data_IF_008483040890
#
_entry.id   IF_008483040890
#
_cell.length_a   1.000
_cell.length_b   1.000
_cell.length_c   1.000
_cell.angle_alpha   90.00
_cell.angle_beta   90.00
_cell.angle_gamma   90.00
#
_symmetry.space_group_name_H-M   'P 1'
#
loop_
_entity.id
_entity.type
_entity.pdbx_description
1 polymer ?
#
# COMPACT_ATOMS: atom_id res chain seq x y z
N UNK A 1 -5.16 -0.85 -8.59
CA UNK A 1 -4.90 -1.79 -8.03
C UNK A 1 -4.82 -1.30 -6.51
N UNK A 2 -6.22 -1.37 -5.99
CA UNK A 2 -5.71 -0.46 -4.53
C UNK A 2 -4.69 -1.84 -3.56
N UNK A 3 -4.21 -1.05 -2.85
CA UNK A 3 -3.31 -1.25 -1.77
C UNK A 3 -2.02 -1.32 -2.28
N UNK A 4 -1.30 -1.03 -3.54
CA UNK A 4 -0.37 -1.39 -3.94
C UNK A 4 0.62 0.76 -3.62
N UNK A 5 1.69 0.73 -2.87
CA UNK A 5 2.48 1.87 -2.72
C UNK A 5 3.03 2.16 -3.97
N UNK A 6 2.59 2.89 -4.28
CA UNK A 6 3.37 3.26 -6.05
C UNK A 6 4.60 3.75 -5.52
N UNK A 7 5.82 2.89 -6.61
CA UNK A 7 6.65 3.58 -7.23
C UNK A 7 7.31 4.91 -7.28
N UNK A 8 8.26 5.43 -7.31
CA UNK A 8 8.50 6.93 -7.75
C UNK A 8 8.34 7.11 -9.17
N UNK A 9 8.52 6.29 -9.96
CA UNK A 9 8.75 6.58 -11.32
C UNK A 9 6.94 5.79 -11.71
N UNK A 10 5.99 5.61 -10.81
CA UNK A 10 4.68 5.23 -11.34
C UNK A 10 4.06 6.98 -11.43
N UNK A 11 4.54 7.68 -10.47
CA UNK A 11 4.46 9.52 -10.87
C UNK A 11 4.89 9.79 -12.12
N UNK A 12 3.94 10.27 -13.40
CA UNK A 12 3.86 10.81 -14.46
C UNK A 12 4.17 12.15 -14.21
N UNK A 13 4.19 12.83 -13.45
CA UNK A 13 4.05 14.49 -12.77
C UNK A 13 5.50 14.34 -12.31
N UNK A 14 6.08 13.36 -11.34
CA UNK A 14 7.17 13.54 -10.98
C UNK A 14 8.55 14.08 -11.88
N UNK A 15 9.46 15.30 -11.96
CA UNK A 15 10.10 15.81 -12.71
C UNK A 15 11.70 14.97 -12.28
N UNK A 16 12.60 15.51 -12.79
CA UNK A 16 14.08 15.51 -12.46
C UNK A 16 14.78 15.69 -11.86
N UNK A 17 13.86 17.09 -10.88
CA UNK A 17 14.69 17.76 -10.05
C UNK A 17 13.83 17.20 -8.96
N UNK A 18 12.69 17.26 -8.86
CA UNK A 18 12.05 16.54 -7.91
C UNK A 18 12.71 14.83 -7.31
N UNK A 19 13.01 14.34 -8.34
CA UNK A 19 13.71 12.84 -7.70
C UNK A 19 15.16 12.82 -7.33
N UNK A 20 15.57 13.95 -7.47
CA UNK A 20 17.09 14.36 -7.41
C UNK A 20 16.78 14.86 -5.88
N UNK A 21 16.18 15.65 -5.51
CA UNK A 21 15.83 16.37 -4.04
C UNK A 21 15.61 15.12 -3.55
N UNK A 22 14.50 14.30 -3.76
CA UNK A 22 14.13 13.35 -3.19
C UNK A 22 15.10 12.16 -2.56
N UNK A 23 15.70 12.06 -3.70
CA UNK A 23 17.08 10.75 -3.77
C UNK A 23 18.20 11.61 -2.75
N UNK A 24 18.30 13.10 -3.05
CA UNK A 24 19.49 13.46 -2.27
C UNK A 24 19.26 13.29 -0.84
N UNK A 25 17.96 14.06 -0.67
CA UNK A 25 17.45 13.42 0.70
C UNK A 25 17.52 12.98 1.71
N UNK A 26 17.08 11.71 1.35
CA UNK A 26 17.05 10.44 1.27
C UNK A 26 18.58 9.96 1.47
N UNK A 27 19.43 10.12 1.12
CA UNK A 27 20.75 9.94 1.05
C UNK A 27 21.27 10.58 1.99
N UNK A 28 21.04 12.01 2.37
CA UNK A 28 21.29 12.56 3.79
C UNK A 28 20.82 12.27 5.32
N UNK A 29 19.95 11.13 5.17
CA UNK A 29 19.43 10.53 6.83
C UNK A 29 17.95 11.36 6.89
N UNK A 30 17.49 12.25 5.58
CA UNK A 30 16.49 13.51 6.20
C UNK A 30 15.36 12.99 6.06
N UNK A 31 14.66 11.92 5.15
CA UNK A 31 13.35 11.58 5.15
C UNK A 31 13.13 10.32 6.67
N UNK A 32 11.97 9.94 6.37
CA UNK A 32 11.53 9.57 7.26
C UNK A 32 10.96 7.96 5.98
N UNK A 33 10.55 6.94 6.36
CA UNK A 33 10.30 5.78 5.46
C UNK A 33 9.96 4.79 6.28
N UNK A 34 8.65 4.06 5.43
CA UNK A 34 8.22 3.21 6.36
C UNK A 34 8.20 2.00 6.00
N UNK A 35 8.53 0.92 6.57
CA UNK A 35 8.50 -0.14 5.74
C UNK A 35 7.75 -0.80 4.74
N UNK A 36 8.11 -1.19 3.71
CA UNK A 36 7.35 -1.86 2.74
C UNK A 36 7.62 -3.40 2.76
N UNK A 37 5.99 -3.96 3.07
CA UNK A 37 5.78 -4.91 3.22
C UNK A 37 5.95 -6.29 2.05
N UNK A 38 5.82 -7.47 1.94
CA UNK A 38 5.93 -8.13 0.86
C UNK A 38 4.57 -9.61 1.39
N UNK A 39 3.25 -9.38 1.25
CA UNK A 39 2.62 -10.37 1.35
C UNK A 39 1.17 -10.30 0.60
N UNK A 40 0.01 -10.68 1.58
CA UNK A 40 -1.08 -10.46 0.58
C UNK A 40 -1.73 -9.36 1.02
N UNK A 41 -2.18 -8.30 0.69
CA UNK A 41 -2.41 -6.78 0.80
C UNK A 41 -3.93 -7.12 1.11
N UNK A 42 -4.79 -6.85 2.30
CA UNK A 42 -6.16 -7.10 2.75
C UNK A 42 -6.44 -5.97 3.44
N UNK A 43 -7.94 -5.49 3.16
CA UNK A 43 -8.31 -4.64 3.92
C UNK A 43 -9.28 -4.95 5.35
N UNK A 44 -9.02 -4.32 6.00
CA UNK A 44 -9.77 -4.67 7.59
C UNK A 44 -10.38 -3.83 8.15
N UNK A 45 -12.01 -3.94 8.73
CA UNK A 45 -12.91 -3.12 9.31
C UNK A 45 -13.05 -4.19 10.21
N UNK A 46 -13.79 -2.84 11.14
CA UNK A 46 -14.70 -3.84 12.25
C UNK A 46 -15.95 -2.47 12.51
N UNK A 47 -17.24 -3.38 12.07
CA UNK A 47 -18.75 -2.65 12.26
C UNK A 47 -19.58 -3.18 12.63
N UNK A 48 -19.91 -2.41 13.73
CA UNK A 48 -21.03 -3.28 14.61
C UNK A 48 -21.04 -4.67 15.42
N UNK A 49 -19.97 -4.53 15.68
CA UNK A 49 -19.24 -5.77 16.64
C UNK A 49 -18.97 -7.16 15.98
N UNK A 50 -18.42 -6.87 14.23
CA UNK A 50 -17.92 -7.91 13.51
C UNK A 50 -17.15 -7.22 12.79
N UNK A 51 -15.75 -8.66 12.31
CA UNK A 51 -15.08 -7.88 11.71
C UNK A 51 -15.50 -7.74 9.71
N UNK A 52 -14.90 -7.00 9.50
CA UNK A 52 -15.22 -6.92 7.59
C UNK A 52 -14.01 -7.18 7.25
N UNK A 53 -13.94 -7.69 5.62
CA UNK A 53 -12.45 -8.01 4.96
C UNK A 53 -12.92 -7.23 3.91
N UNK A 54 -12.01 -6.90 3.04
CA UNK A 54 -12.09 -6.16 1.73
C UNK A 54 -11.31 -6.36 0.79
N UNK A 55 -11.29 -6.80 -0.74
CA UNK A 55 -10.12 -7.21 -1.44
C UNK A 55 -10.07 -5.68 -2.60
N UNK A 56 -10.58 -5.30 -2.58
CA UNK A 56 -10.97 -4.25 -3.51
C UNK A 56 -12.19 -3.10 -3.10
N UNK A 57 -12.07 -2.03 -4.29
CA UNK A 57 -13.49 -1.50 -3.76
C UNK A 57 -14.69 -1.68 -4.10
N UNK A 58 -14.80 -2.56 -4.53
CA UNK A 58 -16.18 -3.00 -4.96
C UNK A 58 -16.74 -3.99 -3.48
N UNK A 59 -15.66 -4.62 -2.96
CA UNK A 59 -16.18 -5.46 -1.50
C UNK A 59 -16.44 -4.18 -0.73
N UNK A 60 -15.60 -3.09 -0.30
CA UNK A 60 -15.72 -1.98 0.79
C UNK A 60 -17.02 -1.27 -0.10
N UNK A 61 -17.52 -0.79 -0.90
CA UNK A 61 -19.02 -0.60 -1.14
C UNK A 61 -20.17 -1.38 -0.67
N UNK A 62 -20.10 -2.69 -0.59
CA UNK A 62 -20.73 -3.80 0.11
C UNK A 62 -20.56 -3.78 1.54
N UNK A 63 -19.54 -3.24 2.31
CA UNK A 63 -19.95 -3.18 3.50
C UNK A 63 -18.92 -4.27 4.32
N UNK A 64 -17.85 -4.76 3.20
CA UNK A 64 -17.06 -6.36 3.19
C UNK A 64 -17.75 -7.51 3.34
N UNK A 65 -17.38 -8.08 3.54
CA UNK A 65 -17.73 -9.90 3.86
C UNK A 65 -17.17 -10.32 5.09
N UNK A 66 -17.57 -11.32 5.81
CA UNK A 66 -17.13 -11.94 6.60
C UNK A 66 -16.06 -12.70 6.74
N UNK A 67 -14.93 -13.40 7.06
CA UNK A 67 -14.10 -14.58 7.31
C UNK A 67 -14.82 -15.42 6.10
N UNK A 68 -15.78 -16.47 6.09
CA UNK A 68 -16.66 -17.43 5.69
C UNK A 68 -16.54 -16.98 4.30
N UNK A 69 -17.24 -15.67 4.20
CA UNK A 69 -17.68 -15.49 2.76
C UNK A 69 -16.82 -14.70 2.11
N UNK A 70 -15.45 -14.35 2.41
CA UNK A 70 -14.39 -14.27 1.49
C UNK A 70 -13.44 -15.13 1.51
N UNK A 71 -13.39 -16.53 2.39
CA UNK A 71 -12.80 -17.43 2.11
C UNK A 71 -13.39 -18.33 0.79
N UNK A 72 -14.56 -18.23 0.48
CA UNK A 72 -15.43 -19.07 -0.25
C UNK A 72 -15.38 -18.60 -1.60
N UNK A 73 -14.83 -16.90 -1.51
CA UNK A 73 -14.88 -16.39 -2.70
C UNK A 73 -13.58 -16.03 -3.49
N UNK A 74 -12.77 -16.33 -2.61
CA UNK A 74 -11.73 -15.48 -3.00
C UNK A 74 -10.12 -16.92 -2.98
N UNK A 75 -10.57 -17.91 -2.50
CA UNK A 75 -10.09 -19.30 -2.27
C UNK A 75 -10.12 -20.91 -3.39
N UNK A 76 -10.00 -20.07 -4.60
CA UNK A 76 -9.28 -20.89 -5.56
C UNK A 76 -8.18 -21.67 -5.01
N UNK A 77 -7.19 -21.00 -4.68
CA UNK A 77 -5.99 -21.37 -4.17
C UNK A 77 -5.20 -22.26 -3.25
N UNK A 78 -6.00 -22.91 -3.37
CA UNK A 78 -5.62 -24.72 -2.45
C UNK A 78 -6.09 -24.53 -0.28
N UNK A 79 -5.60 -25.55 -0.15
CA UNK A 79 -6.44 -25.33 1.68
C UNK A 79 -5.06 -24.73 2.73
N UNK A 80 -3.89 -24.21 1.65
CA UNK A 80 -2.96 -24.22 2.48
C UNK A 80 -3.04 -22.02 2.77
N UNK A 81 -3.40 -21.61 1.42
CA UNK A 81 -3.91 -20.07 1.67
C UNK A 81 -4.89 -19.68 2.64
N UNK A 82 -6.09 -20.62 2.29
CA UNK A 82 -6.79 -20.62 3.62
C UNK A 82 -6.80 -20.27 5.07
N UNK A 83 -5.77 -21.48 5.17
CA UNK A 83 -5.42 -21.67 6.62
C UNK A 83 -4.40 -20.20 7.25
N UNK A 84 -3.74 -19.30 5.82
CA UNK A 84 -3.14 -18.63 5.92
C UNK A 84 -4.13 -17.05 6.47
N UNK A 85 -4.77 -17.02 5.92
CA UNK A 85 -5.85 -15.85 6.04
C UNK A 85 -6.99 -16.14 7.35
N UNK A 86 -7.10 -17.34 7.46
CA UNK A 86 -8.13 -17.94 8.65
C UNK A 86 -7.33 -17.67 9.52
N UNK A 87 -6.33 -18.03 9.77
CA UNK A 87 -5.25 -17.71 11.07
C UNK A 87 -5.43 -15.97 11.59
N UNK A 88 -4.37 -15.08 10.41
CA UNK A 88 -4.62 -13.77 10.83
C UNK A 88 -5.88 -13.42 10.87
N UNK A 89 -7.13 -13.73 9.90
CA UNK A 89 -8.42 -12.66 10.88
C UNK A 89 -8.71 -12.97 12.20
N UNK A 90 -8.72 -14.40 12.91
CA UNK A 90 -8.53 -14.88 14.23
C UNK A 90 -7.82 -13.62 14.76
N UNK A 91 -6.72 -13.57 14.36
CA UNK A 91 -5.62 -12.56 15.15
C UNK A 91 -6.13 -11.42 15.33
N UNK A 92 -6.40 -10.60 13.92
CA UNK A 92 -7.48 -9.26 14.21
C UNK A 92 -8.43 -9.12 14.44
N UNK A 93 -9.44 -10.12 15.06
CA UNK A 93 -10.82 -10.44 15.71
C UNK A 93 -10.70 -10.37 17.25
N UNK A 94 -9.37 -11.19 17.77
CA UNK A 94 -9.42 -11.00 18.78
C UNK A 94 -8.47 -9.49 19.18
N UNK A 95 -7.48 -9.19 18.73
CA UNK A 95 -6.62 -8.04 18.61
C UNK A 95 -7.97 -6.70 18.98
N UNK A 96 -8.96 -6.53 17.81
CA UNK A 96 -10.04 -5.75 17.94
C UNK A 96 -10.73 -5.91 19.38
N UNK A 97 -11.09 -6.72 19.78
CA UNK A 97 -11.89 -7.24 20.56
C UNK A 97 -11.07 -6.78 22.17
N UNK A 98 -9.79 -6.39 22.14
CA UNK A 98 -9.00 -6.15 23.08
C UNK A 98 -9.33 -4.28 23.55
N UNK A 99 -10.13 -3.99 22.36
CA UNK A 99 -9.94 -2.57 22.72
C UNK A 99 -11.46 -2.05 23.22
N UNK A 100 -10.90 -0.95 23.59
CA UNK A 100 -12.32 -0.08 24.24
C UNK A 100 -13.22 -0.03 23.04
N UNK A 101 -14.25 0.52 22.95
CA UNK A 101 -15.44 1.19 21.93
C UNK A 101 -14.85 2.24 21.41
N UNK A 102 -14.30 3.22 22.48
CA UNK A 102 -13.63 4.28 21.68
C UNK A 102 -12.49 3.85 20.90
N UNK A 103 -11.62 3.55 21.12
CA UNK A 103 -10.65 3.05 20.20
C UNK A 103 -11.14 2.56 18.72
N UNK A 104 -12.29 1.70 19.54
CA UNK A 104 -12.58 0.90 17.62
C UNK A 104 -13.26 1.74 16.79
N UNK A 105 -14.00 2.83 17.87
CA UNK A 105 -14.52 3.78 16.51
C UNK A 105 -13.81 5.23 16.27
N UNK A 106 -12.69 4.98 16.92
CA UNK A 106 -11.51 5.71 16.48
C UNK A 106 -10.42 4.83 15.19
N UNK A 107 -10.63 3.84 15.35
CA UNK A 107 -9.94 3.20 13.96
C UNK A 107 -10.94 3.04 12.93
N UNK A 108 -11.93 2.29 12.90
CA UNK A 108 -13.34 1.64 12.29
C UNK A 108 -14.19 2.84 11.74
N UNK A 109 -14.35 4.28 12.48
CA UNK A 109 -15.38 5.31 12.04
C UNK A 109 -16.54 4.64 13.12
N UNK A 110 -17.76 5.71 13.03
CA UNK A 110 -19.10 5.38 13.77
C UNK A 110 -20.28 5.45 12.45
N UNK A 111 -19.69 6.36 11.50
CA UNK A 111 -20.77 6.59 10.95
C UNK A 111 -20.50 6.02 9.03
N UNK A 112 -19.52 5.82 8.98
CA UNK A 112 -18.87 5.69 7.91
C UNK A 112 -17.56 4.58 7.94
N UNK A 113 -17.75 3.25 7.38
CA UNK A 113 -16.72 2.26 7.53
C UNK A 113 -15.41 3.00 7.77
N UNK A 114 -14.55 2.77 7.70
CA UNK A 114 -12.81 3.27 7.46
C UNK A 114 -12.24 1.84 7.39
N UNK A 115 -11.73 1.40 6.39
CA UNK A 115 -11.14 -0.25 5.86
C UNK A 115 -9.25 0.50 6.04
N UNK A 116 -9.07 -0.33 7.22
CA UNK A 116 -7.56 -0.53 7.25
C UNK A 116 -6.75 -0.83 5.92
N UNK A 117 -5.83 -0.70 5.67
CA UNK A 117 -4.78 -1.29 4.30
C UNK A 117 -3.86 -2.13 5.28
N UNK A 118 -3.92 -3.54 5.38
CA UNK A 118 -3.05 -4.28 5.87
C UNK A 118 -2.42 -5.59 4.92
N UNK A 119 -1.44 -6.07 5.26
CA UNK A 119 -1.08 -7.19 4.72
C UNK A 119 -0.40 -8.75 5.36
N UNK A 120 -0.82 -9.19 5.23
CA UNK A 120 -0.37 -10.43 5.68
C UNK A 120 0.76 -11.15 4.87
N UNK A 121 1.81 -11.23 6.35
CA UNK A 121 3.15 -11.86 5.96
C UNK A 121 3.19 -13.29 6.52
N UNK A 122 4.17 -13.77 5.66
CA UNK A 122 4.40 -15.09 6.50
C UNK A 122 4.94 -16.18 5.84
N UNK A 123 5.38 -17.48 6.14
CA UNK A 123 6.03 -18.54 5.25
C UNK A 123 4.97 -19.30 4.60
N UNK A 124 5.03 -18.69 3.39
CA UNK A 124 3.94 -19.54 1.77
C UNK A 124 3.06 -18.09 1.80
N UNK A 125 2.90 -16.55 2.56
CA UNK A 125 2.28 -15.77 1.87
C UNK A 125 2.97 -14.07 1.80
N UNK A 126 4.12 -15.05 1.04
CA UNK A 126 5.35 -13.29 0.40
C UNK A 126 5.02 -13.94 -1.10
N UNK A 127 5.85 -12.77 -1.93
CA UNK A 127 6.26 -13.31 -3.15
C UNK A 127 7.63 -12.83 -3.60
N UNK A 128 8.55 -12.54 -2.68
CA UNK A 128 9.62 -12.12 -2.61
C UNK A 128 10.50 -12.14 -1.54
N UNK A 129 9.55 -11.78 -0.58
CA UNK A 129 10.34 -11.98 0.91
C UNK A 129 10.22 -13.10 1.25
N UNK A 130 11.45 -14.02 2.36
CA UNK A 130 10.99 -14.85 3.11
C UNK A 130 10.77 -14.46 4.35
N UNK A 131 10.05 -14.61 4.94
CA UNK A 131 9.12 -14.51 6.23
C UNK A 131 9.57 -15.25 7.39
N UNK A 132 9.69 -15.21 8.47
CA UNK A 132 10.06 -16.55 9.41
C UNK A 132 8.99 -16.38 10.62
N UNK A 133 8.26 -15.34 10.43
CA UNK A 133 7.21 -15.09 11.49
C UNK A 133 5.70 -15.07 10.42
N UNK A 134 4.69 -15.31 11.36
CA UNK A 134 3.30 -15.31 10.51
C UNK A 134 2.62 -13.55 11.68
N UNK A 135 2.67 -12.47 10.49
CA UNK A 135 2.15 -11.63 10.94
C UNK A 135 1.01 -10.82 9.97
N UNK A 136 -0.13 -10.28 10.80
CA UNK A 136 -1.04 -8.83 10.14
C UNK A 136 -0.20 -7.53 10.23
N UNK A 137 0.33 -7.05 9.16
CA UNK A 137 0.90 -6.56 9.48
C UNK A 137 -0.37 -4.98 9.12
N UNK A 138 -0.38 -3.44 9.77
CA UNK A 138 -1.27 -2.97 9.35
C UNK A 138 -0.34 -1.56 8.80
N UNK A 139 -0.83 -1.27 7.50
CA UNK A 139 -0.33 -0.13 7.50
C UNK A 139 -0.23 1.25 7.84
N UNK A 140 1.12 1.82 7.88
CA UNK A 140 0.94 3.36 7.89
C UNK A 140 -0.38 4.79 7.45
N UNK A 141 -0.32 4.48 6.06
CA UNK A 141 -1.24 4.85 5.28
C UNK A 141 -2.03 4.18 4.59
N UNK A 142 -2.56 4.56 3.49
CA UNK A 142 -3.64 3.56 1.96
C UNK A 142 -4.66 3.50 3.02
N UNK A 143 -5.59 3.38 3.69
CA UNK A 143 -6.73 2.99 4.64
C UNK A 143 -7.72 3.99 3.84
N UNK A 144 -8.89 3.43 3.44
CA UNK A 144 -9.84 3.66 2.61
C UNK A 144 -11.35 4.16 4.00
N UNK A 145 -12.15 4.65 3.08
CA UNK A 145 -13.38 5.12 3.61
C UNK A 145 -14.30 4.82 3.00
N UNK A 146 -15.77 4.35 3.10
CA UNK A 146 -16.64 3.97 2.19
C UNK A 146 -17.58 5.20 2.64
N UNK A 147 -18.21 5.66 1.50
CA UNK A 147 -19.10 6.75 1.91
C UNK A 147 -20.03 6.61 0.87
N UNK A 148 -21.33 6.17 1.81
CA UNK A 148 -22.64 5.68 1.62
C UNK A 148 -23.51 6.86 0.61
N UNK A 149 -23.37 7.97 0.80
CA UNK A 149 -24.37 9.03 0.59
C UNK A 149 -24.32 8.98 -1.00
N UNK A 150 -22.87 8.53 -2.06
CA UNK A 150 -22.03 8.58 -3.22
C UNK A 150 -21.99 7.64 -3.68
N UNK A 151 -22.05 6.33 -3.17
CA UNK A 151 -21.24 4.99 -3.35
C UNK A 151 -19.93 4.80 -3.90
N UNK A 152 -18.94 5.60 -2.84
CA UNK A 152 -17.82 5.76 -3.29
C UNK A 152 -16.67 5.37 -2.14
N UNK A 153 -15.77 4.68 -2.44
CA UNK A 153 -14.35 4.48 -1.65
C UNK A 153 -13.89 5.67 -2.02
N UNK A 154 -13.05 6.27 -1.35
CA UNK A 154 -12.18 7.58 -1.02
C UNK A 154 -10.58 7.02 -0.23
N UNK A 155 -9.70 7.72 -0.14
CA UNK A 155 -9.11 7.51 0.85
C UNK A 155 -9.47 8.48 2.15
N UNK A 156 -8.67 7.91 3.42
CA UNK A 156 -8.92 8.68 4.66
C UNK A 156 -8.40 9.98 4.24
N UNK A 157 -8.50 10.99 5.10
CA UNK A 157 -7.57 12.48 5.53
C UNK A 157 -6.68 12.13 6.08
N UNK A 158 -5.98 13.19 5.92
CA UNK A 158 -4.66 13.09 6.89
C UNK A 158 -4.85 13.43 8.14
N UNK A 159 -5.64 13.72 8.29
CA UNK A 159 -5.79 14.19 10.70
C UNK A 159 -6.27 13.01 10.64
N UNK A 160 -7.00 12.28 9.54
CA UNK A 160 -7.63 10.82 9.98
C UNK A 160 -6.59 9.97 10.00
N UNK A 161 -5.40 10.18 8.78
CA UNK A 161 -4.47 9.01 9.10
C UNK A 161 -3.62 8.94 10.43
N UNK A 162 -3.48 10.47 11.11
CA UNK A 162 -2.52 10.68 12.36
C UNK A 162 -3.45 10.00 13.47
N UNK A 163 -4.74 10.08 13.54
CA UNK A 163 -5.91 9.81 14.44
C UNK A 163 -5.62 8.28 14.88
N UNK A 164 -5.53 7.52 13.56
CA UNK A 164 -5.51 6.25 13.42
C UNK A 164 -3.94 5.33 14.07
N UNK A 165 -3.13 5.94 13.43
CA UNK A 165 -1.82 6.08 14.09
C UNK A 165 -1.39 6.43 15.20
N UNK A 166 -1.90 7.16 15.55
CA UNK A 166 -2.00 7.44 17.48
C UNK A 166 -2.97 6.08 18.33
N UNK A 167 -3.85 6.12 17.70
CA UNK A 167 -4.90 4.51 18.19
C UNK A 167 -3.98 3.28 18.04
N UNK A 168 -3.30 3.43 16.83
CA UNK A 168 -2.94 1.99 17.01
C UNK A 168 -1.35 1.70 18.36
N UNK A 169 -0.95 3.57 17.96
CA UNK A 169 0.43 3.11 18.78
C UNK A 169 -0.33 2.74 20.57
N UNK A 170 -0.75 3.27 20.74
CA UNK A 170 -1.94 3.23 22.34
C UNK A 170 -2.24 2.16 22.19
N UNK A 171 -2.75 0.74 21.49
CA UNK A 171 -2.99 -0.35 21.59
C UNK A 171 -2.49 -1.58 21.65
N UNK A 172 -1.34 -1.34 20.84
CA UNK A 172 -0.54 -2.33 20.25
C UNK A 172 0.11 -3.44 21.07
N UNK A 173 0.46 -3.26 22.19
CA UNK A 173 0.71 -3.89 23.41
C UNK A 173 -0.02 -4.50 23.66
N UNK A 174 -1.44 -4.31 23.59
CA UNK A 174 -2.77 -4.89 24.00
C UNK A 174 -3.24 -6.15 22.70
N UNK A 175 -2.74 -5.63 21.83
CA UNK A 175 -2.93 -6.60 20.38
C UNK A 175 -1.72 -7.68 20.87
N UNK A 176 -0.86 -7.38 21.08
CA UNK A 176 0.17 -8.59 21.10
C UNK A 176 -0.15 -9.65 22.30
N UNK A 177 -0.06 -9.03 23.34
CA UNK A 177 -0.51 -10.03 24.26
C UNK A 177 -1.90 -10.46 24.28
N UNK A 178 -2.93 -9.89 23.62
CA UNK A 178 -4.25 -10.77 23.40
C UNK A 178 -3.94 -12.01 22.27
N UNK A 179 -2.93 -11.98 21.19
CA UNK A 179 -2.43 -12.46 20.36
C UNK A 179 -1.69 -13.51 20.25
N UNK A 180 -1.34 -13.71 21.77
CA UNK A 180 0.04 -14.53 21.69
C UNK A 180 -0.09 -15.95 21.98
N UNK A 181 -1.07 -16.54 21.55
CA UNK A 181 -1.50 -17.76 22.26
C UNK A 181 -2.09 -18.11 20.07
N UNK A 182 -2.11 -17.28 19.32
CA UNK A 182 -2.36 -16.82 17.80
C UNK A 182 -1.34 -17.21 16.84
N UNK A 183 -1.11 -18.30 15.77
CA UNK A 183 -0.62 -18.33 14.91
C UNK A 183 0.34 -17.36 13.93
N UNK A 184 -0.67 -15.98 14.11
CA UNK A 184 -0.43 -14.63 13.64
C UNK A 184 -0.12 -13.36 14.81
N UNK A 185 0.45 -12.87 14.94
CA UNK A 185 0.93 -11.25 15.45
C UNK A 185 0.02 -10.22 14.58
N UNK A 186 -0.56 -9.18 15.52
CA UNK A 186 -1.20 -8.13 15.00
C UNK A 186 -0.09 -7.50 15.32
N UNK A 187 0.86 -6.38 14.06
CA UNK A 187 1.63 -5.05 14.39
C UNK A 187 1.02 -3.95 13.50
N UNK A 188 1.99 -2.94 13.60
CA UNK A 188 1.81 -2.24 12.98
C UNK A 188 2.97 -1.44 11.99
N UNK A 189 2.71 -0.97 10.71
CA UNK A 189 4.48 -1.36 9.89
C UNK A 189 5.06 -0.20 10.54
N UNK A 190 6.17 -0.65 10.25
CA UNK A 190 7.44 -0.03 10.95
C UNK A 190 8.15 1.26 10.11
N UNK A 191 8.15 2.50 11.23
CA UNK A 191 8.32 3.92 10.73
C UNK A 191 9.73 4.03 10.97
N UNK A 192 11.00 4.13 10.33
CA UNK A 192 12.06 4.54 9.71
C UNK A 192 12.98 5.79 9.98
N UNK A 193 13.56 6.16 10.70
CA UNK A 193 14.30 6.99 10.49
C UNK A 193 15.72 6.99 9.51
N UNK A 194 15.54 6.87 8.09
CA UNK A 194 16.57 6.67 6.99
C UNK A 194 17.90 7.20 7.60
N UNK A 195 19.00 6.19 7.36
CA UNK A 195 20.42 6.63 7.81
C UNK A 195 21.45 7.33 6.49
N UNK A 196 22.08 8.34 6.47
CA UNK A 196 22.61 8.81 5.88
C UNK A 196 23.33 7.63 5.19
N UNK A 197 23.84 8.50 4.09
CA UNK A 197 24.54 7.03 3.28
C UNK A 197 25.78 7.66 3.60
N UNK A 198 27.13 6.49 3.98
CA UNK A 198 28.67 6.66 3.85
C UNK A 198 28.97 6.86 1.90
N UNK A 199 28.30 6.35 1.40
CA UNK A 199 29.22 6.56 0.07
C UNK A 199 27.83 6.74 -0.54
N UNK A 200 28.22 7.78 -1.45
CA UNK A 200 27.03 8.52 -2.44
C UNK A 200 27.42 8.42 -3.63
N UNK A 201 28.21 7.58 -4.26
CA UNK A 201 28.73 7.51 -5.66
C UNK A 201 28.02 6.77 -6.42
N UNK A 202 27.25 5.76 -5.79
CA UNK A 202 26.09 5.40 -6.43
C UNK A 202 24.82 6.47 -7.01
N UNK A 203 24.19 6.87 -6.34
CA UNK A 203 23.37 7.83 -6.76
C UNK A 203 24.04 9.13 -7.59
N UNK A 204 24.71 9.58 -7.14
CA UNK A 204 25.38 10.42 -8.22
C UNK A 204 26.17 10.04 -9.64
N UNK A 205 26.44 8.51 -10.08
CA UNK A 205 26.33 7.71 -11.15
C UNK A 205 24.98 7.78 -11.73
N UNK A 206 24.17 7.11 -10.72
CA UNK A 206 22.55 7.22 -11.25
C UNK A 206 21.92 8.21 -11.86
N UNK A 207 22.13 9.49 -10.98
CA UNK A 207 21.54 11.02 -11.57
C UNK A 207 22.19 11.15 -12.49
N UNK A 208 23.24 11.14 -12.48
CA UNK A 208 24.48 11.61 -14.19
C UNK A 208 23.92 10.89 -15.41
N UNK A 209 23.81 8.96 -15.01
CA UNK A 209 23.27 8.41 -16.34
C UNK A 209 22.01 9.05 -16.69
N UNK A 210 20.87 9.40 -15.56
CA UNK A 210 19.87 9.76 -15.55
C UNK A 210 19.63 11.15 -17.00
N UNK A 211 20.44 12.06 -16.57
CA UNK A 211 21.02 13.24 -16.88
C UNK A 211 21.67 13.19 -18.51
N UNK A 212 22.30 12.23 -18.77
CA UNK A 212 22.83 11.90 -19.77
C UNK A 212 22.25 11.31 -20.71
N UNK A 213 21.23 10.30 -20.12
CA UNK A 213 19.96 10.00 -21.24
C UNK A 213 18.78 10.86 -21.60
N UNK A 214 18.86 12.00 -21.06
CA UNK A 214 18.09 13.46 -21.57
C UNK A 214 16.74 13.63 -20.35
N UNK A 215 16.87 12.83 -19.58
CA UNK A 215 16.29 12.85 -18.53
C UNK A 215 16.70 13.97 -17.46
N UNK A 216 16.29 15.26 -17.74
CA UNK A 216 17.38 16.17 -16.70
C UNK A 216 16.29 17.73 -16.44
N UNK A 217 16.64 18.37 -15.30
CA UNK A 217 15.77 19.75 -15.37
C UNK A 217 14.16 19.10 -14.53
N UNK A 218 13.53 20.56 -15.35
CA UNK A 218 12.10 19.96 -15.17
C UNK A 218 11.04 19.12 -15.90
N UNK A 219 11.81 18.67 -16.76
CA UNK A 219 11.53 17.49 -17.31
C UNK A 219 10.52 16.21 -16.35
N UNK A 220 9.83 16.22 -16.67
CA UNK A 220 8.87 15.10 -16.16
C UNK A 220 8.74 13.63 -16.74
N UNK A 221 8.02 12.57 -15.83
CA UNK A 221 9.02 11.05 -15.99
C UNK A 221 7.94 10.75 -17.26
N UNK A 222 6.62 11.57 -17.06
CA UNK A 222 5.88 11.37 -18.69
C UNK A 222 6.29 11.55 -19.68
N UNK A 223 6.82 13.26 -19.50
CA UNK A 223 7.61 13.73 -21.02
C UNK A 223 8.69 12.99 -21.17
N UNK A 224 9.65 12.48 -20.55
CA UNK A 224 10.90 11.27 -20.58
C UNK A 224 10.31 10.19 -21.88
N UNK A 225 9.48 9.59 -21.13
CA UNK A 225 8.87 8.04 -21.69
C UNK A 225 8.24 8.73 -23.01
N UNK A 226 7.51 9.71 -22.72
CA UNK A 226 6.78 10.42 -24.75
C UNK A 226 8.11 10.64 -25.28
N UNK A 227 8.95 11.20 -25.05
CA UNK A 227 10.08 11.76 -25.75
C UNK A 227 10.66 10.36 -26.27
N UNK A 228 10.99 9.12 -25.29
CA UNK A 228 11.66 8.06 -25.58
C UNK A 228 10.89 6.95 -26.29
N UNK A 229 9.45 6.92 -26.10
CA UNK A 229 8.38 6.01 -26.79
C UNK A 229 8.00 6.29 -27.74
N UNK A 230 7.43 7.79 -28.21
CA UNK A 230 7.44 8.49 -29.48
C UNK A 230 8.56 7.92 -30.72
N UNK A 231 9.48 8.00 -30.97
CA UNK A 231 10.26 7.28 -31.72
C UNK A 231 9.82 6.06 -32.52
N UNK A 232 9.96 5.25 -31.22
CA UNK A 232 9.92 3.94 -31.60
C UNK A 232 8.27 3.52 -32.21
N UNK A 233 7.77 3.86 -31.75
CA UNK A 233 6.71 3.90 -32.12
C UNK A 233 6.01 4.17 -33.40
N UNK A 234 6.83 5.22 -33.68
CA UNK A 234 6.42 6.04 -35.20
C UNK A 234 7.56 4.78 -36.03
N UNK A 235 8.53 4.20 -35.85
CA UNK A 235 9.29 3.35 -36.72
C UNK A 235 8.57 1.81 -36.88
N UNK A 236 7.84 1.73 -35.91
CA UNK A 236 6.95 0.35 -35.63
C UNK A 236 5.94 0.33 -36.68
N UNK A 237 5.39 2.11 -36.59
CA UNK A 237 3.85 1.97 -36.87
C UNK A 237 3.95 3.58 -37.85
N UNK A 238 4.81 3.66 -38.92
CA UNK A 238 5.14 4.82 -39.68
C UNK A 238 3.70 5.45 -40.32
N UNK A 239 2.18 4.63 -40.18
CA UNK A 239 1.23 5.17 -40.39
C UNK A 239 0.52 6.25 -39.28
N UNK A 240 0.82 5.63 -38.13
CA UNK A 240 -0.16 6.23 -37.09
C UNK A 240 0.35 7.34 -37.19
N UNK A 241 -1.07 8.24 -36.92
CA UNK A 241 -0.76 9.31 -36.14
C UNK A 241 -0.63 9.76 -35.17
N UNK A 242 -0.61 11.27 -34.53
CA UNK A 242 -0.46 11.75 -33.23
C UNK A 242 -1.61 10.87 -32.18
N UNK A 243 -2.83 10.96 -32.19
CA UNK A 243 -3.49 10.68 -31.64
C UNK A 243 -3.51 9.07 -31.05
N UNK A 244 -3.12 8.31 -32.50
CA UNK A 244 -2.98 6.87 -32.39
C UNK A 244 -1.53 6.67 -31.50
N UNK A 245 -0.56 7.40 -31.36
CA UNK A 245 0.27 7.44 -31.10
C UNK A 245 0.56 7.63 -29.49
N UNK A 246 -0.27 8.86 -29.15
CA UNK A 246 -0.77 9.11 -27.66
C UNK A 246 -1.13 8.12 -27.10
N UNK A 247 -2.54 7.83 -27.91
CA UNK A 247 -3.71 6.40 -27.27
C UNK A 247 -2.06 5.37 -26.47
N UNK A 248 -1.70 4.86 -27.54
CA UNK A 248 -0.45 3.55 -27.17
C UNK A 248 0.06 4.10 -26.34
N UNK A 249 0.85 5.14 -25.97
CA UNK A 249 1.71 5.48 -24.81
C UNK A 249 0.52 5.54 -23.37
N UNK A 250 -0.47 6.04 -23.62
CA UNK A 250 -1.04 5.94 -22.50
C UNK A 250 -1.38 4.79 -22.15
N UNK A 251 -1.48 3.67 -22.68
CA UNK A 251 -1.77 2.27 -22.53
C UNK A 251 -0.52 1.74 -22.05
N UNK A 252 0.48 1.59 -22.49
CA UNK A 252 1.79 1.27 -22.01
C UNK A 252 2.11 1.82 -20.71
N UNK A 253 1.65 2.98 -20.49
CA UNK A 253 1.62 3.27 -18.81
C UNK A 253 0.64 3.29 -17.41
N UNK A 254 -0.40 2.57 -18.36
CA UNK A 254 -1.43 2.03 -17.30
C UNK A 254 -0.48 0.61 -16.70
#
# INVERSE_FOLDING_TARGET
VAGHLAHLYDNPDLSYSDMEEILSTAARGELVGTEKTDGYNIYLSYVEGEARYARNKGDMRKGGSNAADLAARVFKGGEGVKRIYNASFRAFEKAVRAMTPEEQEMLFGSEAPVFLNTEIQGPGASNVVNYDANVLSIHSSGHKQYIEENDTVVNVTDSAIERISQTLDDVLDRFEEATADEPFSVRKTAVLQLQALSDRSVLENTLRRMNHAGFSGNMTIGQYTDMKLTPIIKRAAPSANKEVIAHIIDHMKA
#
